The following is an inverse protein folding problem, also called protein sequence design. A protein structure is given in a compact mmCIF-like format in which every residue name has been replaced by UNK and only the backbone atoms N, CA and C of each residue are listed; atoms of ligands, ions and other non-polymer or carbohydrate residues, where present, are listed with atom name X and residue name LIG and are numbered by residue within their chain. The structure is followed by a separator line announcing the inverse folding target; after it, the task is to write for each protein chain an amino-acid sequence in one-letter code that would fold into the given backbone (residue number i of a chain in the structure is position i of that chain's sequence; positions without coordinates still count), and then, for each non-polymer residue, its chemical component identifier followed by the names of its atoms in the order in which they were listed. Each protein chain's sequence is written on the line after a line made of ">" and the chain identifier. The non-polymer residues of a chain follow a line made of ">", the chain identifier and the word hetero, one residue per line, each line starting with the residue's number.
data_IF_628326281573
#
_entry.id   IF_628326281573
#
_cell.length_a   1.000
_cell.length_b   1.000
_cell.length_c   1.000
_cell.angle_alpha   90.00
_cell.angle_beta   90.00
_cell.angle_gamma   90.00
#
_symmetry.space_group_name_H-M   'P 1'
#
loop_
_entity.id
_entity.type
_entity.pdbx_description
1 polymer ?
#
# COMPACT_ATOMS: atom_id res chain seq x y z
N UNK A 1 -11.20 2.73 13.16
CA UNK A 1 -10.83 1.96 12.00
C UNK A 1 -10.15 0.46 12.81
N UNK A 2 -9.83 -0.66 11.74
CA UNK A 2 -8.86 -1.79 12.12
C UNK A 2 -8.41 -2.12 10.58
N UNK A 3 -6.84 -1.55 10.94
CA UNK A 3 -5.76 -2.37 9.60
C UNK A 3 -5.52 -3.37 9.64
N UNK A 4 -5.31 -4.15 9.21
CA UNK A 4 -4.57 -5.22 8.85
C UNK A 4 -3.34 -5.55 7.46
N UNK A 5 -2.28 -5.45 7.60
CA UNK A 5 -1.54 -5.97 6.78
C UNK A 5 -0.80 -7.11 6.21
N UNK A 6 -1.31 -7.39 5.00
CA UNK A 6 -1.79 -8.38 4.24
C UNK A 6 -0.31 -8.91 3.73
N UNK A 7 0.32 -7.61 3.50
CA UNK A 7 2.22 -6.84 2.59
C UNK A 7 2.57 -6.62 2.82
N UNK A 8 3.58 -6.52 3.66
CA UNK A 8 4.52 -5.53 3.69
C UNK A 8 6.36 -5.25 3.26
N UNK A 9 5.87 -6.07 1.70
CA UNK A 9 7.66 -6.27 0.97
C UNK A 9 7.26 -5.32 0.12
N UNK A 10 8.37 -4.97 -0.49
CA UNK A 10 8.54 -3.61 -1.83
C UNK A 10 8.73 -4.87 -3.10
N UNK A 11 8.65 -4.27 -4.75
CA UNK A 11 8.38 -5.16 -5.03
C UNK A 11 8.78 -6.58 -5.47
N UNK A 12 9.95 -6.96 -5.06
CA UNK A 12 10.90 -8.10 -4.68
C UNK A 12 10.07 -9.38 -3.89
N UNK A 13 9.34 -8.44 -2.70
CA UNK A 13 8.77 -9.26 -1.65
C UNK A 13 10.56 -9.98 -1.14
N UNK A 14 9.95 -10.61 -0.16
CA UNK A 14 11.26 -10.85 1.17
C UNK A 14 10.68 -12.67 1.31
N UNK A 15 11.35 -13.65 1.12
CA UNK A 15 12.58 -13.81 0.09
C UNK A 15 12.42 -13.68 -1.73
N UNK A 16 12.73 -12.36 -1.96
CA UNK A 16 13.17 -12.82 -3.37
C UNK A 16 13.56 -14.32 -4.09
N UNK A 17 12.83 -14.71 -4.89
CA UNK A 17 12.27 -15.51 -5.73
C UNK A 17 13.55 -16.82 -6.40
N UNK A 18 14.75 -15.95 -6.50
CA UNK A 18 15.81 -16.48 -7.33
C UNK A 18 17.04 -15.79 -6.20
N UNK A 19 16.84 -14.67 -5.37
CA UNK A 19 18.20 -14.30 -4.39
C UNK A 19 18.74 -15.03 -3.56
N UNK A 20 19.41 -15.00 -3.32
CA UNK A 20 20.48 -15.89 -2.24
C UNK A 20 21.27 -15.04 -1.27
N UNK A 21 20.95 -13.74 -1.61
CA UNK A 21 21.48 -13.17 -0.12
C UNK A 21 21.00 -13.54 1.60
N UNK A 22 21.51 -13.35 2.18
CA UNK A 22 21.52 -13.67 3.50
C UNK A 22 20.08 -13.42 4.19
N UNK A 23 19.86 -12.01 3.90
CA UNK A 23 18.29 -11.75 4.30
C UNK A 23 17.28 -12.58 3.61
N UNK A 24 17.27 -12.61 2.49
CA UNK A 24 16.43 -14.19 1.74
C UNK A 24 17.06 -15.55 2.02
N UNK A 25 17.82 -16.06 2.09
CA UNK A 25 18.03 -16.98 2.95
C UNK A 25 17.56 -17.74 4.51
N UNK A 26 17.74 -15.98 5.28
CA UNK A 26 17.31 -16.09 6.66
C UNK A 26 16.02 -15.97 6.74
N UNK A 27 15.26 -15.77 5.65
CA UNK A 27 13.88 -15.60 5.56
C UNK A 27 13.17 -17.09 5.18
N UNK A 28 13.54 -17.69 4.29
CA UNK A 28 13.77 -18.95 3.66
C UNK A 28 13.40 -19.94 4.84
N UNK A 29 14.42 -19.74 6.05
CA UNK A 29 15.18 -20.42 6.77
C UNK A 29 13.79 -20.46 8.22
N UNK A 30 13.90 -18.72 8.86
CA UNK A 30 13.58 -18.85 10.07
C UNK A 30 11.64 -18.77 9.94
N UNK A 31 11.41 -18.02 8.64
CA UNK A 31 9.94 -17.46 7.92
C UNK A 31 9.12 -16.61 9.24
N UNK A 32 7.71 -16.58 9.49
CA UNK A 32 7.13 -15.83 9.94
C UNK A 32 7.36 -14.16 9.65
N UNK A 33 7.88 -13.07 10.54
CA UNK A 33 8.10 -12.28 10.36
C UNK A 33 9.10 -11.77 9.21
N UNK A 34 9.40 -12.66 9.25
CA UNK A 34 11.30 -12.63 7.86
C UNK A 34 10.26 -12.46 6.45
N UNK A 35 9.44 -13.28 6.86
CA UNK A 35 8.50 -13.27 4.91
C UNK A 35 7.54 -11.88 4.85
N UNK A 36 8.10 -11.23 3.68
CA UNK A 36 6.95 -10.05 3.06
C UNK A 36 6.46 -10.06 2.14
N UNK A 37 4.93 -10.73 1.87
CA UNK A 37 4.40 -10.11 0.82
C UNK A 37 4.49 -9.09 0.14
N UNK A 38 4.44 -8.51 -1.13
CA UNK A 38 4.24 -7.66 -2.08
C UNK A 38 3.03 -6.73 -1.29
N UNK A 39 3.03 -5.47 -1.02
CA UNK A 39 2.24 -4.37 -0.55
C UNK A 39 0.89 -4.49 -0.91
N UNK A 40 0.19 -4.76 0.32
CA UNK A 40 -1.05 -4.87 0.59
C UNK A 40 -2.09 -4.57 1.77
N UNK A 41 -2.62 -3.83 1.51
CA UNK A 41 -3.82 -3.85 3.35
C UNK A 41 -5.23 -3.79 3.27
N UNK A 42 -4.92 -4.15 4.35
CA UNK A 42 -7.11 -4.33 4.49
C UNK A 42 -7.51 -3.38 5.54
N UNK A 43 -8.56 -2.60 5.95
CA UNK A 43 -9.39 -1.89 6.34
C UNK A 43 -10.48 -2.11 6.49
N UNK A 44 -10.82 -2.82 8.35
CA UNK A 44 -11.89 -3.39 8.45
C UNK A 44 -12.15 -4.29 7.40
N UNK A 45 -13.54 -4.93 7.00
CA UNK A 45 -13.23 -6.36 5.72
C UNK A 45 -13.41 -5.98 4.53
N UNK A 46 -13.80 -4.73 4.06
CA UNK A 46 -14.41 -4.15 2.55
C UNK A 46 -13.71 -3.20 2.04
N UNK A 47 -12.65 -2.79 2.64
CA UNK A 47 -11.87 -1.97 2.08
C UNK A 47 -10.23 -2.17 1.99
N UNK A 48 -9.86 -2.65 0.42
CA UNK A 48 -8.40 -3.24 0.12
C UNK A 48 -7.75 -1.81 -0.46
N UNK A 49 -6.23 -2.08 0.13
CA UNK A 49 -5.17 -0.77 -0.39
C UNK A 49 -4.40 -1.92 -1.05
N UNK A 50 -3.85 -1.84 -2.80
CA UNK A 50 -3.79 -2.51 -3.52
C UNK A 50 -4.02 -3.88 -3.55
N UNK A 51 -3.61 -4.69 -4.58
CA UNK A 51 -3.98 -5.58 -5.23
C UNK A 51 -2.82 -6.40 -5.89
N UNK A 52 -1.55 -6.99 -5.25
CA UNK A 52 0.12 -7.40 -6.19
C UNK A 52 -0.88 -8.68 -6.67
N UNK A 53 0.31 -9.03 -7.24
CA UNK A 53 0.00 -10.68 -8.08
C UNK A 53 0.62 -11.79 -6.84
N UNK A 54 0.91 -11.57 -5.81
CA UNK A 54 0.45 -12.65 -4.44
C UNK A 54 -0.73 -12.38 -3.76
N UNK A 55 -1.66 -11.41 -3.73
CA UNK A 55 -2.74 -10.92 -3.66
C UNK A 55 -3.74 -12.48 -2.67
N UNK A 56 -3.63 -13.30 -3.28
CA UNK A 56 -4.40 -14.23 -3.45
C UNK A 56 -3.77 -15.60 -1.89
N UNK A 57 -2.07 -15.75 -1.74
CA UNK A 57 -1.61 -16.61 -1.11
C UNK A 57 -1.56 -15.81 0.43
N UNK A 58 -1.64 -14.33 0.48
CA UNK A 58 -1.21 -13.57 1.38
C UNK A 58 -3.02 -13.48 1.88
N UNK A 59 -4.08 -13.37 1.20
CA UNK A 59 -5.19 -13.50 1.76
C UNK A 59 -5.66 -14.64 2.41
N UNK A 60 -4.80 -16.09 2.10
CA UNK A 60 -5.58 -17.19 2.65
C UNK A 60 -4.68 -17.22 3.66
N UNK A 61 -3.30 -16.99 3.46
CA UNK A 61 -2.75 -17.16 4.93
C UNK A 61 -2.79 -16.39 6.05
N UNK A 62 -3.76 -15.25 5.64
CA UNK A 62 -4.78 -14.38 6.79
C UNK A 62 -5.59 -14.57 7.27
N UNK A 63 -6.30 -15.42 6.56
CA UNK A 63 -7.63 -15.90 6.31
C UNK A 63 -8.71 -14.74 6.44
N UNK A 64 -8.47 -13.83 4.90
CA UNK A 64 -9.49 -13.38 4.68
C UNK A 64 -10.57 -13.38 3.50
N UNK A 65 -11.27 -13.33 3.64
CA UNK A 65 -12.48 -13.71 2.66
C UNK A 65 -12.74 -12.49 1.96
N UNK A 66 -12.08 -12.92 0.69
CA UNK A 66 -12.20 -11.99 -0.60
C UNK A 66 -13.97 -11.43 -0.73
N UNK A 67 -14.48 -12.24 -0.74
CA UNK A 67 -15.78 -11.95 -1.11
C UNK A 67 -16.44 -10.88 -0.22
N UNK A 68 -16.16 -10.12 0.84
CA UNK A 68 -16.66 -8.90 1.44
C UNK A 68 -16.05 -8.14 1.51
N UNK A 69 -14.63 -7.90 0.08
CA UNK A 69 -13.94 -6.88 -0.66
C UNK A 69 -15.24 -5.91 -1.41
N UNK A 70 -15.20 -4.90 -0.94
CA UNK A 70 -16.81 -4.28 -1.92
C UNK A 70 -15.06 -3.13 -2.56
N UNK A 71 -14.08 -2.14 -1.98
CA UNK A 71 -13.40 -1.07 -2.40
C UNK A 71 -11.86 -1.39 -2.65
N UNK A 72 -11.75 -1.19 -3.73
CA UNK A 72 -10.27 -1.05 -3.84
C UNK A 72 -9.28 0.51 -3.90
N UNK A 73 -8.35 0.65 -3.26
CA UNK A 73 -7.74 1.81 -3.94
C UNK A 73 -6.68 1.62 -4.64
N UNK A 74 -6.10 1.52 -5.60
CA UNK A 74 -4.46 1.22 -6.10
C UNK A 74 -3.63 2.73 -6.34
N UNK A 75 -2.64 2.62 -5.95
CA UNK A 75 -1.65 3.45 -5.42
C UNK A 75 -1.12 3.95 -6.81
N UNK A 76 -0.81 2.55 -7.71
CA UNK A 76 -0.03 2.74 -8.82
C UNK A 76 0.07 1.74 -9.72
N UNK A 77 0.35 1.70 -10.94
CA UNK A 77 0.43 0.57 -11.82
C UNK A 77 1.36 -0.64 -11.60
N UNK A 78 2.31 -0.35 -10.56
CA UNK A 78 3.59 -1.56 -10.59
C UNK A 78 2.92 -2.49 -10.17
N UNK A 79 3.65 -3.88 -10.72
CA UNK A 79 2.74 -5.40 -10.89
C UNK A 79 2.82 -5.68 -9.36
N UNK A 80 3.55 -5.14 -8.48
CA UNK A 80 3.98 -4.92 -6.92
C UNK A 80 2.88 -4.60 -5.83
N UNK A 81 1.89 -3.81 -6.16
CA UNK A 81 1.01 -3.21 -5.84
C UNK A 81 -0.19 -3.22 -6.78
N UNK A 82 -0.39 -3.75 -8.34
CA UNK A 82 -1.51 -3.47 -9.35
C UNK A 82 -1.66 -4.77 -10.10
N UNK A 83 -1.98 -5.73 -9.65
CA UNK A 83 -2.57 -7.31 -10.78
C UNK A 83 -3.96 -7.21 -11.60
N UNK A 84 -3.74 -6.49 -12.65
CA UNK A 84 -5.16 -6.25 -13.17
C UNK A 84 -5.69 -7.61 -13.57
N UNK A 85 -4.93 -8.67 -13.91
CA UNK A 85 -6.20 -10.07 -13.45
C UNK A 85 -6.69 -10.76 -12.68
N UNK A 86 -6.31 -10.43 -11.46
CA UNK A 86 -7.33 -10.23 -10.27
C UNK A 86 -8.59 -9.87 -10.28
N UNK A 87 -8.70 -8.79 -11.18
CA UNK A 87 -10.09 -8.46 -11.43
C UNK A 87 -10.95 -8.79 -12.54
N UNK A 88 -10.29 -9.37 -13.48
CA UNK A 88 -10.65 -9.86 -14.97
C UNK A 88 -11.35 -11.44 -14.99
N UNK A 89 -10.65 -12.34 -14.22
CA UNK A 89 -11.33 -13.76 -14.48
C UNK A 89 -12.35 -13.99 -13.11
N UNK A 90 -13.23 -13.20 -12.78
CA UNK A 90 -14.17 -12.97 -11.81
C UNK A 90 -15.31 -14.07 -12.36
N UNK A 91 -16.09 -14.52 -11.28
CA UNK A 91 -17.39 -15.47 -11.43
C UNK A 91 -18.11 -14.19 -11.80
N UNK A 92 -19.49 -14.35 -12.46
CA UNK A 92 -20.28 -13.42 -12.64
C UNK A 92 -21.34 -13.28 -11.42
N UNK A 93 -21.54 -13.85 -10.69
CA UNK A 93 -22.14 -13.59 -8.97
C UNK A 93 -21.78 -13.12 -8.38
N UNK A 94 -20.19 -13.19 -8.31
CA UNK A 94 -19.33 -11.76 -7.52
C UNK A 94 -20.39 -10.52 -7.07
N UNK A 95 -20.12 -9.61 -6.30
CA UNK A 95 -21.05 -8.40 -5.78
C UNK A 95 -20.03 -7.44 -7.10
N UNK A 96 -20.48 -6.23 -6.72
CA UNK A 96 -20.14 -4.98 -7.74
C UNK A 96 -19.12 -4.28 -6.93
N UNK A 97 -17.46 -4.73 -7.30
CA UNK A 97 -16.38 -3.79 -6.86
C UNK A 97 -16.56 -2.43 -7.34
N UNK A 98 -16.06 -1.97 -6.64
CA UNK A 98 -15.42 -0.05 -7.27
C UNK A 98 -14.12 -0.26 -6.81
N UNK A 99 -13.36 0.11 -8.01
CA UNK A 99 -11.66 -0.14 -8.17
C UNK A 99 -11.59 1.47 -8.18
N UNK A 100 -10.87 2.55 -7.26
CA UNK A 100 -10.22 3.32 -7.24
C UNK A 100 -9.15 3.72 -7.80
N UNK A 101 -8.32 4.43 -8.90
CA UNK A 101 -7.32 4.51 -9.20
C UNK A 101 -7.01 5.60 -10.17
N UNK A 102 -5.77 6.11 -10.24
CA UNK A 102 -5.37 7.18 -11.56
C UNK A 102 -5.70 6.48 -12.70
N UNK A 103 -5.96 7.63 -13.62
CA UNK A 103 -6.03 8.10 -14.91
C UNK A 103 -5.19 6.74 -15.60
N UNK A 104 -3.96 7.11 -15.17
CA UNK A 104 -3.07 5.85 -16.36
C UNK A 104 -2.69 4.71 -15.48
N UNK A 105 -3.12 4.33 -14.12
CA UNK A 105 -3.89 3.10 -13.74
C UNK A 105 -4.69 2.26 -14.60
N UNK A 106 -5.69 3.15 -14.92
CA UNK A 106 -7.15 2.95 -15.64
C UNK A 106 -6.82 2.64 -16.87
N UNK A 107 -5.80 2.99 -17.70
CA UNK A 107 -5.73 3.09 -18.80
C UNK A 107 -4.51 1.80 -19.18
N UNK A 108 -3.95 1.70 -18.24
CA UNK A 108 -3.09 -0.04 -18.09
C UNK A 108 -4.07 -0.78 -18.10
N UNK A 109 -5.18 -0.71 -16.87
CA UNK A 109 -6.20 -1.65 -17.17
C UNK A 109 -7.16 -2.36 -17.70
N UNK A 110 -7.95 -0.87 -18.74
CA UNK A 110 -8.05 -0.96 -19.74
C UNK A 110 -7.43 -2.28 -21.02
N UNK A 111 -6.31 -1.61 -21.11
CA UNK A 111 -5.02 -2.32 -21.52
C UNK A 111 -5.12 -4.03 -21.82
N UNK A 112 -4.97 -4.12 -20.64
CA UNK A 112 -4.54 -5.28 -20.14
C UNK A 112 -5.96 -6.09 -20.77
N UNK A 113 -7.20 -5.66 -20.21
CA UNK A 113 -8.59 -6.36 -20.07
C UNK A 113 -8.65 -6.24 -21.87
N UNK A 114 -8.26 -5.60 -22.73
CA UNK A 114 -8.57 -5.78 -24.30
C UNK A 114 -7.82 -6.86 -24.90
N UNK A 115 -6.11 -6.95 -24.10
CA UNK A 115 -5.12 -8.01 -24.66
C UNK A 115 -6.23 -9.34 -24.25
N UNK A 116 -6.47 -9.48 -23.00
CA UNK A 116 -7.31 -10.67 -22.55
C UNK A 116 -8.44 -11.18 -22.97
N UNK A 117 -9.08 -10.31 -23.51
CA UNK A 117 -10.63 -10.47 -24.66
C UNK A 117 -9.98 -10.92 -26.04
N UNK A 118 -9.02 -10.66 -26.20
CA UNK A 118 -8.25 -11.05 -27.72
C UNK A 118 -8.00 -12.38 -28.05
N UNK A 119 -7.74 -12.79 -26.49
CA UNK A 119 -7.25 -14.24 -26.33
C UNK A 119 -8.32 -15.61 -26.03
N UNK A 120 -9.26 -14.44 -25.41
CA UNK A 120 -10.87 -15.51 -24.81
C UNK A 120 -11.62 -15.72 -26.03
N UNK A 121 -11.49 -16.30 -27.02
CA UNK A 121 -12.10 -16.66 -28.69
C UNK A 121 -13.23 -17.53 -28.24
N UNK A 122 -12.88 -18.73 -27.54
CA UNK A 122 -13.46 -19.90 -26.95
C UNK A 122 -14.20 -19.89 -25.93
N UNK A 123 -15.26 -18.97 -25.85
CA UNK A 123 -16.45 -19.31 -25.21
C UNK A 123 -16.48 -19.39 -24.07
N UNK A 124 -15.80 -17.74 -23.23
CA UNK A 124 -15.24 -17.42 -22.14
C UNK A 124 -16.53 -16.50 -21.35
N UNK A 125 -16.71 -16.94 -20.04
CA UNK A 125 -17.32 -16.20 -19.03
C UNK A 125 -17.58 -14.86 -19.43
N UNK A 126 -18.78 -13.87 -19.14
CA UNK A 126 -19.10 -12.54 -18.97
C UNK A 126 -17.59 -12.02 -18.28
N UNK A 127 -17.08 -11.00 -18.70
CA UNK A 127 -16.22 -10.53 -17.52
C UNK A 127 -17.07 -9.40 -16.82
N UNK A 128 -16.71 -10.09 -15.67
CA UNK A 128 -17.68 -9.15 -14.36
C UNK A 128 -16.54 -7.89 -14.11
N UNK A 129 -16.66 -6.90 -14.41
CA UNK A 129 -15.45 -6.02 -14.45
C UNK A 129 -15.97 -4.96 -12.87
N UNK A 130 -14.95 -4.27 -12.00
CA UNK A 130 -15.44 -3.79 -10.96
C UNK A 130 -15.69 -2.24 -11.75
N UNK A 131 -16.16 -1.57 -11.12
CA UNK A 131 -16.60 -0.08 -11.42
C UNK A 131 -15.22 0.94 -11.38
N UNK A 132 -15.11 1.48 -12.48
CA UNK A 132 -13.91 2.25 -12.55
C UNK A 132 -14.42 3.71 -11.84
N UNK A 133 -13.50 3.83 -10.66
CA UNK A 133 -13.47 5.57 -10.11
C UNK A 133 -12.18 6.15 -10.34
N UNK A 134 -12.04 6.51 -11.08
CA UNK A 134 -10.75 7.88 -11.41
C UNK A 134 -10.84 8.76 -9.71
N UNK A 135 -9.32 8.41 -9.36
CA UNK A 135 -8.89 9.84 -8.91
C UNK A 135 -7.90 10.41 -9.31
N UNK A 136 -7.76 11.53 -8.98
CA UNK A 136 -6.90 12.94 -9.19
C UNK A 136 -5.98 13.15 -8.12
N UNK A 137 -5.27 13.64 -8.18
CA UNK A 137 -4.12 14.31 -6.78
C UNK A 137 -4.73 15.47 -6.33
N UNK A 138 -5.30 15.23 -5.19
CA UNK A 138 -5.99 16.38 -4.06
C UNK A 138 -7.66 16.08 -4.39
N UNK A 139 -7.88 14.96 -5.13
CA UNK A 139 -9.40 14.97 -5.04
C UNK A 139 -10.08 14.11 -3.66
N UNK A 140 -10.83 14.40 -3.29
CA UNK A 140 -11.57 13.25 -2.33
C UNK A 140 -12.55 12.98 -2.60
N UNK A 141 -13.15 11.69 -2.04
CA UNK A 141 -14.58 10.93 -2.69
C UNK A 141 -15.02 10.27 -1.25
N UNK A 142 -16.68 9.88 -1.66
CA UNK A 142 -16.60 9.04 -0.21
C UNK A 142 -16.68 7.79 -0.92
N UNK A 143 -16.00 7.15 -0.36
CA UNK A 143 -15.87 5.33 -0.96
C UNK A 143 -16.76 4.35 0.10
N UNK A 144 -18.10 4.17 0.26
CA UNK A 144 -18.32 3.72 1.19
C UNK A 144 -18.32 4.24 2.67
N UNK A 145 -17.96 3.90 3.46
CA UNK A 145 -18.54 4.63 5.08
C UNK A 145 -17.20 5.57 4.97
N UNK A 146 -16.01 5.21 4.25
CA UNK A 146 -15.06 6.13 4.45
C UNK A 146 -14.65 7.43 3.55
N UNK A 147 -13.88 8.81 3.87
CA UNK A 147 -13.42 9.26 2.91
C UNK A 147 -12.49 9.91 2.92
N UNK A 148 -11.78 9.57 1.06
CA UNK A 148 -10.75 9.06 0.85
C UNK A 148 -10.27 10.43 0.27
N UNK A 149 -8.89 10.69 0.45
CA UNK A 149 -8.58 11.47 -0.66
C UNK A 149 -6.97 11.42 -1.08
N UNK A 150 -6.93 11.62 -2.20
CA UNK A 150 -5.66 11.15 -3.28
C UNK A 150 -4.59 12.33 -2.84
N UNK A 151 -3.61 11.80 -3.14
CA UNK A 151 -2.50 12.46 -2.94
C UNK A 151 -1.11 12.42 -4.12
N UNK A 152 -0.65 13.31 -4.41
CA UNK A 152 0.67 12.42 -5.33
C UNK A 152 1.77 12.29 -4.38
N UNK A 153 2.39 10.87 -4.72
CA UNK A 153 3.54 10.22 -4.52
C UNK A 153 5.02 10.86 -5.38
N UNK A 154 5.80 10.78 -4.46
CA UNK A 154 7.07 11.15 -5.19
C UNK A 154 7.62 9.83 -5.56
N UNK A 155 7.05 9.44 -6.71
CA UNK A 155 7.89 7.91 -6.54
C UNK A 155 8.20 7.92 -8.30
N UNK A 156 7.68 6.97 -9.33
CA UNK A 156 8.19 7.08 -10.51
C UNK A 156 7.21 8.10 -11.50
N UNK A 157 8.23 9.20 -11.84
CA UNK A 157 8.11 9.89 -12.91
C UNK A 157 7.18 9.62 -14.09
N UNK A 158 7.24 8.71 -14.66
CA UNK A 158 6.60 8.14 -16.09
C UNK A 158 5.35 7.43 -15.74
N UNK A 159 4.58 7.45 -14.71
CA UNK A 159 3.23 7.01 -14.20
C UNK A 159 2.68 7.83 -13.10
N UNK A 160 1.49 8.31 -13.07
CA UNK A 160 0.76 9.02 -12.18
C UNK A 160 0.51 7.93 -10.57
N UNK A 161 1.16 8.45 -9.70
CA UNK A 161 1.11 7.68 -8.21
C UNK A 161 0.74 8.43 -7.11
N UNK A 162 -0.27 7.77 -6.23
CA UNK A 162 -1.28 8.12 -5.39
C UNK A 162 -0.57 7.46 -4.24
N UNK A 163 -0.95 8.40 -2.99
CA UNK A 163 -0.55 7.81 -1.42
C UNK A 163 -2.23 8.55 -1.43
N UNK A 164 -2.75 8.34 -0.09
CA UNK A 164 -3.94 8.70 0.68
C UNK A 164 -3.96 9.07 2.07
N UNK A 165 -4.51 9.64 2.29
CA UNK A 165 -5.34 10.19 3.40
C UNK A 165 -7.18 9.55 3.40
N UNK A 166 -7.39 8.53 4.75
CA UNK A 166 -8.42 7.92 4.49
C UNK A 166 -8.89 7.38 5.96
N UNK A 167 -10.37 8.44 5.89
CA UNK A 167 -11.27 8.46 7.17
C UNK A 167 -12.66 7.83 6.97
N UNK A 168 -12.87 7.35 8.72
CA UNK A 168 -14.16 6.72 8.48
C UNK A 168 -14.95 7.83 9.60
N UNK A 169 -14.36 9.56 9.84
CA UNK A 169 -15.06 10.04 10.76
C UNK A 169 -14.30 10.10 12.15
N UNK A 170 -14.45 9.39 12.42
CA UNK A 170 -13.29 9.12 14.03
C UNK A 170 -12.22 8.87 14.00
N UNK A 171 -11.59 7.81 12.95
CA UNK A 171 -9.95 7.96 12.68
C UNK A 171 -9.63 8.45 11.28
N UNK A 172 -8.44 8.58 11.12
CA UNK A 172 -7.48 9.08 9.73
C UNK A 172 -6.06 8.42 9.86
N UNK A 173 -6.03 7.62 8.80
CA UNK A 173 -4.94 7.20 8.56
C UNK A 173 -4.13 7.79 6.92
N UNK A 174 -2.90 8.52 7.40
CA UNK A 174 -2.41 8.99 6.25
C UNK A 174 -1.39 7.27 5.47
N UNK A 175 -1.89 7.52 4.53
CA UNK A 175 -0.83 6.32 3.24
C UNK A 175 0.01 6.36 2.58
N UNK A 176 1.40 6.31 2.88
CA UNK A 176 2.65 6.39 2.02
C UNK A 176 3.52 5.51 1.88
N UNK A 177 2.95 4.95 0.69
CA UNK A 177 3.49 3.79 0.40
C UNK A 177 3.93 4.06 -1.20
N UNK A 178 5.27 3.62 -1.94
CA UNK A 178 5.95 3.86 -2.44
C UNK A 178 6.00 5.76 -2.87
N UNK A 179 6.98 6.06 -2.12
CA UNK A 179 7.44 7.60 -1.82
C UNK A 179 8.68 7.88 -1.28
N UNK A 180 9.24 9.21 -1.73
CA UNK A 180 9.93 10.00 -1.33
C UNK A 180 9.27 10.76 -0.63
N UNK A 181 10.63 11.60 -0.39
CA UNK A 181 9.93 12.93 0.76
C UNK A 181 8.54 13.61 0.65
N UNK A 182 7.71 13.88 1.28
CA UNK A 182 6.53 14.75 0.84
C UNK A 182 6.73 15.65 -0.61
N UNK A 183 6.21 15.81 -1.25
CA UNK A 183 6.12 17.06 -2.06
C UNK A 183 5.15 18.33 -1.50
N UNK A 184 6.06 19.54 -2.12
CA UNK A 184 5.74 21.07 -1.07
C UNK A 184 4.51 20.81 -1.41
N UNK A 185 3.23 20.61 -2.28
CA UNK A 185 1.90 20.50 -2.51
C UNK A 185 1.47 20.01 -1.84
N UNK A 186 1.81 18.91 -1.59
CA UNK A 186 1.02 17.75 -0.28
C UNK A 186 1.21 18.31 0.98
N UNK A 187 2.30 19.10 1.39
CA UNK A 187 2.64 20.05 2.61
C UNK A 187 1.66 21.29 2.69
N UNK A 188 1.58 21.86 1.12
CA UNK A 188 0.08 23.08 1.70
C UNK A 188 -1.02 22.66 1.50
N UNK A 189 -1.30 21.70 0.81
CA UNK A 189 -2.91 20.58 1.52
C UNK A 189 -2.79 20.38 2.75
N UNK A 190 -2.02 19.91 3.75
CA UNK A 190 -1.99 19.38 4.88
C UNK A 190 -2.19 20.55 5.66
N UNK A 191 -2.09 21.35 5.53
CA UNK A 191 -1.79 22.86 6.10
C UNK A 191 -3.06 23.79 6.22
N UNK A 192 -3.71 24.01 4.65
CA UNK A 192 -4.92 24.23 4.16
C UNK A 192 -5.82 23.49 4.92
N UNK A 193 -6.17 22.49 5.20
CA UNK A 193 -7.19 21.07 5.47
C UNK A 193 -6.88 21.47 7.13
N UNK A 194 -5.81 21.74 7.40
CA UNK A 194 -5.81 21.26 9.62
C UNK A 194 -5.72 19.91 9.49
N UNK A 195 -5.20 19.00 8.53
CA UNK A 195 -5.60 17.68 8.75
C UNK A 195 -5.23 16.62 10.01
N UNK A 196 -5.40 15.96 10.96
CA UNK A 196 -4.85 15.27 11.67
C UNK A 196 -4.72 13.74 11.64
N UNK A 197 -3.82 13.14 11.89
CA UNK A 197 -3.84 11.96 11.78
C UNK A 197 -3.76 10.92 12.92
N UNK A 198 -3.96 9.69 13.41
CA UNK A 198 -4.10 8.45 14.08
C UNK A 198 -3.22 7.58 13.60
N UNK A 199 -3.16 7.49 12.50
CA UNK A 199 -1.93 6.30 11.72
C UNK A 199 -1.25 6.96 10.77
N UNK A 200 0.09 6.55 10.67
CA UNK A 200 0.95 6.80 9.20
C UNK A 200 1.32 5.39 9.08
N UNK A 201 1.27 5.41 7.87
CA UNK A 201 2.19 4.19 7.06
C UNK A 201 2.82 3.98 5.80
N UNK A 202 4.31 4.05 6.31
CA UNK A 202 5.15 4.91 5.37
C UNK A 202 5.89 3.64 4.79
N UNK A 203 6.49 4.48 3.76
CA UNK A 203 7.07 3.74 2.94
C UNK A 203 8.28 3.63 3.47
N UNK A 204 9.12 2.28 3.15
CA UNK A 204 10.93 2.36 4.02
C UNK A 204 11.61 1.45 3.18
N UNK A 205 11.55 1.48 2.40
CA UNK A 205 12.30 0.62 1.01
C UNK A 205 13.61 -0.07 0.87
N UNK A 206 14.04 1.16 1.79
CA UNK A 206 15.80 1.02 2.06
C UNK A 206 16.18 1.53 3.51
N UNK A 207 15.91 0.61 4.82
CA UNK A 207 15.84 0.93 6.06
C UNK A 207 17.20 1.82 6.57
N UNK A 208 18.08 1.45 5.70
CA UNK A 208 19.58 2.00 6.19
C UNK A 208 20.04 2.32 5.31
N UNK A 209 19.47 3.36 4.59
CA UNK A 209 20.11 4.39 4.08
C UNK A 209 19.77 4.11 2.48
N UNK A 210 19.35 5.31 1.29
CA UNK A 210 19.07 5.43 0.27
C UNK A 210 20.08 6.94 0.21
N UNK A 211 20.48 6.93 -1.02
CA UNK A 211 21.06 8.04 -1.24
C UNK A 211 19.76 9.00 -2.15
N UNK A 212 18.63 8.94 -1.86
CA UNK A 212 17.31 9.66 -3.04
C UNK A 212 16.64 9.93 -1.92
N UNK A 213 16.03 11.23 -2.85
CA UNK A 213 15.14 11.76 -1.74
C UNK A 213 13.81 11.39 -2.81
N UNK A 214 13.73 10.75 -3.65
CA UNK A 214 12.55 10.34 -4.36
C UNK A 214 12.30 9.18 -4.70
N UNK A 215 10.86 8.48 -4.54
CA UNK A 215 10.80 7.22 -4.83
C UNK A 215 10.78 6.16 -3.49
N UNK A 216 11.70 6.41 -2.49
CA UNK A 216 11.62 5.43 -1.80
C UNK A 216 12.38 6.41 -0.19
N UNK A 217 12.21 5.72 1.15
CA UNK A 217 12.76 6.04 2.07
C UNK A 217 13.59 5.54 3.14
N UNK A 218 14.23 5.79 3.63
CA UNK A 218 14.90 5.19 4.52
C UNK A 218 14.61 5.71 6.31
N UNK A 219 14.81 4.87 7.20
CA UNK A 219 14.24 4.90 8.62
C UNK A 219 14.64 6.26 9.30
N UNK A 220 15.77 7.34 8.71
CA UNK A 220 16.26 8.51 9.13
C UNK A 220 15.17 9.51 8.56
N UNK A 221 14.81 9.44 7.15
CA UNK A 221 13.63 10.53 6.25
C UNK A 221 12.39 9.84 7.04
N UNK A 222 12.22 8.92 7.17
CA UNK A 222 10.45 8.76 8.00
C UNK A 222 10.59 9.38 9.00
N UNK A 223 11.81 9.14 10.27
CA UNK A 223 11.59 10.08 11.17
C UNK A 223 11.92 11.46 10.87
N UNK A 224 12.57 11.78 10.14
CA UNK A 224 12.37 13.33 10.17
C UNK A 224 10.96 14.09 9.39
N UNK A 225 10.32 12.95 8.40
CA UNK A 225 8.61 13.23 8.38
C UNK A 225 8.20 13.03 9.92
N UNK A 226 8.09 12.09 10.28
CA UNK A 226 7.05 11.97 11.20
C UNK A 226 7.26 13.06 12.61
N UNK A 227 9.04 14.16 12.79
CA UNK A 227 9.00 14.85 13.69
C UNK A 227 8.57 15.52 13.27
N UNK A 228 8.27 16.27 11.70
CA UNK A 228 8.03 17.49 10.85
C UNK A 228 6.83 16.99 11.28
N UNK A 229 5.88 16.26 10.98
CA UNK A 229 4.21 16.17 11.41
C UNK A 229 3.79 15.81 12.73
N UNK A 230 4.43 15.73 13.40
CA UNK A 230 4.15 16.22 15.43
C UNK A 230 4.21 17.50 15.46
N UNK A 231 5.66 18.28 14.52
CA UNK A 231 6.06 19.50 15.34
C UNK A 231 4.93 20.53 14.76
N UNK A 232 4.65 19.55 13.52
CA UNK A 232 3.55 21.01 13.22
C UNK A 232 1.97 19.97 13.51
N UNK A 233 1.95 19.59 14.38
CA UNK A 233 0.04 19.99 15.50
C UNK A 233 -0.21 18.62 14.17
N UNK A 234 -0.16 17.66 13.21
CA UNK A 234 -0.66 17.13 11.92
C UNK A 234 -0.70 15.36 12.67
N UNK A 235 -0.55 15.37 14.13
CA UNK A 235 -0.64 14.27 14.74
C UNK A 235 -1.36 14.32 15.53
N UNK A 236 -2.38 12.90 16.11
CA UNK A 236 -2.98 13.06 17.15
C UNK A 236 -2.51 12.65 18.67
N UNK A 237 -2.16 12.55 19.64
CA UNK A 237 -1.90 12.46 20.55
C UNK A 237 -1.40 11.06 21.07
N UNK A 238 -2.15 10.03 20.48
CA UNK A 238 -1.42 8.42 20.92
C UNK A 238 -1.54 8.14 18.82
N UNK A 239 -0.81 8.57 18.13
CA UNK A 239 -0.94 8.54 16.90
C UNK A 239 0.33 7.83 16.68
N UNK A 240 0.15 6.59 16.30
CA UNK A 240 1.22 5.66 15.79
C UNK A 240 1.25 5.25 14.13
N UNK A 241 2.96 5.05 14.18
CA UNK A 241 3.52 5.09 12.55
C UNK A 241 4.30 3.89 12.54
N UNK A 242 4.03 3.15 11.63
CA UNK A 242 4.78 2.00 10.74
C UNK A 242 5.64 2.16 9.45
N UNK A 243 6.48 1.54 9.33
CA UNK A 243 7.26 1.38 8.27
C UNK A 243 6.67 0.14 7.94
N UNK A 244 6.84 0.22 6.37
CA UNK A 244 6.02 -0.87 5.36
C UNK A 244 6.96 -0.66 4.06
N UNK A 245 6.62 -1.37 3.19
CA UNK A 245 7.28 -1.34 1.77
C UNK A 245 8.91 -2.16 1.90
N UNK A 246 8.90 -2.85 2.29
CA UNK A 246 10.48 -3.12 2.76
C UNK A 246 11.37 -3.83 2.09
N UNK A 247 12.05 -3.26 1.63
CA UNK A 247 12.88 -4.78 0.56
C UNK A 247 13.95 -5.91 1.24
N UNK A 248 14.09 -6.75 0.52
CA UNK A 248 15.53 -7.53 0.33
C UNK A 248 17.10 -7.02 0.62
N UNK A 249 17.15 -5.71 0.31
CA UNK A 249 18.12 -5.41 0.23
C UNK A 249 18.90 -4.93 1.22
N UNK A 250 18.36 -4.89 2.37
CA UNK A 250 18.47 -4.02 3.59
C UNK A 250 19.71 -4.61 4.67
N UNK A 251 20.14 -5.82 4.50
CA UNK A 251 21.29 -6.31 4.94
C UNK A 251 20.71 -6.25 6.95
N UNK A 252 19.38 -6.67 7.39
CA UNK A 252 18.93 -6.61 8.71
C UNK A 252 17.80 -7.45 8.63
N UNK A 253 17.41 -8.21 9.79
CA UNK A 253 16.47 -8.71 10.12
C UNK A 253 15.44 -8.34 10.48
N UNK A 254 13.86 -8.72 10.54
CA UNK A 254 12.96 -8.14 11.45
C UNK A 254 13.00 -7.25 12.44
N UNK A 255 14.24 -8.50 13.46
CA UNK A 255 14.21 -7.58 14.85
C UNK A 255 15.43 -6.09 14.56
N UNK A 256 16.12 -6.64 13.86
CA UNK A 256 17.16 -5.54 13.65
C UNK A 256 16.28 -4.22 13.41
N UNK A 257 15.30 -4.07 12.55
CA UNK A 257 14.36 -3.29 12.01
C UNK A 257 13.67 -2.64 12.90
N UNK A 258 13.10 -3.52 13.45
CA UNK A 258 12.52 -3.14 14.80
C UNK A 258 13.05 -2.80 15.81
N UNK A 259 14.38 -3.27 16.43
CA UNK A 259 15.29 -2.04 17.08
C UNK A 259 15.40 -0.64 16.85
N UNK A 260 15.95 -0.61 15.60
CA UNK A 260 16.58 0.38 14.71
C UNK A 260 15.15 1.78 15.01
N UNK A 261 13.93 1.47 14.52
CA UNK A 261 12.73 1.64 14.22
C UNK A 261 12.11 1.90 15.72
N UNK A 262 12.36 1.56 16.72
CA UNK A 262 11.85 1.68 18.13
C UNK A 262 12.98 2.95 19.06
N UNK A 263 14.02 2.95 18.33
CA UNK A 263 14.66 4.05 18.64
C UNK A 263 14.60 5.45 18.37
N UNK A 264 13.70 5.47 17.48
CA UNK A 264 13.24 7.04 16.67
C UNK A 264 11.20 6.80 16.77
N UNK A 265 11.28 5.74 17.68
CA UNK A 265 9.51 5.76 18.13
C UNK A 265 8.62 5.24 16.99
N UNK A 266 9.26 4.62 15.87
CA UNK A 266 8.51 4.24 15.23
C UNK A 266 8.59 2.24 15.39
N UNK A 267 7.56 2.45 14.31
CA UNK A 267 7.42 0.58 14.28
C UNK A 267 7.48 -0.22 12.85
N UNK A 268 7.66 -1.15 12.74
CA UNK A 268 7.87 -2.06 11.63
C UNK A 268 6.64 -3.24 11.81
N UNK A 269 6.12 -2.97 10.44
CA UNK A 269 5.10 -3.51 9.71
C UNK A 269 5.63 -4.98 9.51
N UNK A 270 4.70 -6.23 9.60
CA UNK A 270 4.84 -7.56 9.00
C UNK A 270 3.72 -8.21 8.68
N UNK A 271 3.82 -9.06 7.65
CA UNK A 271 2.45 -9.76 7.17
C UNK A 271 1.75 -10.22 8.27
N UNK A 272 0.24 -9.76 8.30
CA UNK A 272 -0.66 -10.38 9.16
C UNK A 272 -0.71 -10.04 10.19
N UNK A 273 -0.09 -8.11 10.87
CA UNK A 273 -0.35 -7.68 11.88
C UNK A 273 -1.45 -6.97 11.81
N UNK A 274 -2.18 -6.94 12.44
CA UNK A 274 -3.89 -6.15 12.87
C UNK A 274 -2.99 -5.16 14.14
N UNK A 275 -3.94 -3.53 13.65
CA UNK A 275 -4.07 -2.27 14.11
C UNK A 275 -5.32 -2.19 14.62
N UNK A 276 -6.11 -1.72 15.56
CA UNK A 276 -6.78 -0.99 16.23
C UNK A 276 -6.97 0.90 16.51
N UNK A 277 -6.85 1.39 15.54
CA UNK A 277 -7.14 2.91 14.84
C UNK A 277 -8.12 3.64 15.71
#
# INVERSE_FOLDING_TARGET
>A
MKLTYLGTGGGAGVPELFCSCEICQNARTVQGRELRSRSMALINDDLCIDLPCDARSSMLAHHVDPRKLKYFLVTHNHYDHFMPDNFINRPADVQQMELYISLGSGEAFADRCSKLRGTAANGLRPINLPRICFFSPFETAKVGRYTVTALPANHDKAIECLNYIISDGESTILWLHDTGILLQETWDYLKEHKMKFNFISMDCSFPRGTNSKTEHMDIQQCKELADTLWSMGYMRENALVYLSHIGHNVNATYQDLALEASRCNLHVAYDGLQINI
#
